data_IF_482576456619
#
_entry.id   IF_482576456619
#
_cell.length_a   1.000
_cell.length_b   1.000
_cell.length_c   1.000
_cell.angle_alpha   90.00
_cell.angle_beta   90.00
_cell.angle_gamma   90.00
#
_symmetry.space_group_name_H-M   'P 1'
#
loop_
_entity.id
_entity.type
_entity.pdbx_description
1 polymer ?
#
# COMPACT_ATOMS: atom_id res chain seq x y z
N UNK A 1 23.42 -23.43 12.09
CA UNK A 1 23.89 -21.66 13.28
C UNK A 1 23.72 -20.50 12.61
N UNK A 2 23.02 -20.13 11.26
CA UNK A 2 23.43 -18.84 10.86
C UNK A 2 22.37 -18.16 10.66
N UNK A 3 21.90 -16.93 11.22
CA UNK A 3 20.88 -16.39 11.31
C UNK A 3 21.37 -14.89 9.91
N UNK A 4 20.62 -15.56 8.96
CA UNK A 4 20.50 -14.68 7.55
C UNK A 4 20.32 -13.30 8.25
N UNK A 5 20.46 -11.74 8.36
CA UNK A 5 19.98 -10.86 9.06
C UNK A 5 20.10 -10.23 7.08
N UNK A 6 18.65 -9.86 6.60
CA UNK A 6 18.26 -9.05 5.91
C UNK A 6 18.65 -7.63 5.97
N UNK A 7 19.61 -7.38 5.97
CA UNK A 7 19.99 -5.29 5.75
C UNK A 7 19.76 -5.21 4.64
N UNK A 8 18.43 -4.68 4.63
CA UNK A 8 18.24 -3.78 3.61
C UNK A 8 19.04 -2.57 3.86
N UNK A 9 19.95 -1.73 3.09
CA UNK A 9 20.70 -0.83 2.97
C UNK A 9 19.56 0.29 2.48
N UNK A 10 19.16 0.84 3.71
CA UNK A 10 18.88 2.14 3.45
C UNK A 10 19.76 3.04 3.56
N UNK A 11 20.23 3.62 1.79
CA UNK A 11 20.80 4.66 2.28
C UNK A 11 19.91 6.23 2.67
N UNK A 12 20.58 6.49 3.98
CA UNK A 12 20.25 7.31 5.10
C UNK A 12 19.18 8.85 4.83
N UNK A 13 18.42 8.34 4.77
CA UNK A 13 17.04 9.24 5.11
C UNK A 13 16.95 9.50 6.47
N UNK A 14 17.85 10.43 7.74
CA UNK A 14 17.93 10.37 9.01
C UNK A 14 16.42 11.55 9.12
N UNK A 15 15.07 10.68 9.28
CA UNK A 15 14.29 11.19 9.64
C UNK A 15 14.54 11.37 11.15
N UNK A 16 15.15 12.26 11.82
CA UNK A 16 14.78 12.45 13.53
C UNK A 16 13.80 12.78 14.06
N UNK A 17 13.06 11.77 14.39
CA UNK A 17 11.52 11.50 15.18
C UNK A 17 11.69 12.37 16.76
N UNK A 18 11.04 13.47 16.68
CA UNK A 18 10.77 13.87 17.87
C UNK A 18 10.79 12.87 19.27
N UNK A 19 11.47 12.75 19.96
CA UNK A 19 11.17 11.80 21.16
C UNK A 19 10.01 11.95 22.21
N UNK A 20 9.15 12.63 21.96
CA UNK A 20 7.56 12.92 22.77
C UNK A 20 6.63 12.29 21.79
N UNK A 21 6.65 11.24 21.19
CA UNK A 21 5.66 10.51 20.57
C UNK A 21 5.44 9.11 21.32
N UNK A 22 6.60 8.81 22.03
CA UNK A 22 6.36 7.39 22.50
C UNK A 22 5.59 7.77 24.25
N UNK A 23 5.57 8.39 24.80
CA UNK A 23 5.10 8.83 26.02
C UNK A 23 3.05 8.96 25.56
N UNK A 24 2.90 9.07 24.58
CA UNK A 24 1.29 9.53 24.15
C UNK A 24 0.58 7.75 23.95
N UNK A 25 1.43 6.69 23.87
CA UNK A 25 1.00 5.06 23.23
C UNK A 25 0.32 4.69 24.69
N UNK A 26 1.30 4.43 25.82
CA UNK A 26 1.60 3.64 26.64
C UNK A 26 0.18 4.32 27.63
N UNK A 27 0.15 5.82 28.31
CA UNK A 27 -1.08 6.37 28.92
C UNK A 27 -2.26 6.32 28.45
N UNK A 28 -2.53 6.11 27.16
CA UNK A 28 -4.03 6.09 26.08
C UNK A 28 -3.78 4.51 26.57
N UNK A 29 -3.37 3.29 26.35
CA UNK A 29 -3.95 2.00 26.51
C UNK A 29 -4.44 1.45 28.22
N UNK A 30 -3.68 2.40 28.83
CA UNK A 30 -3.65 2.48 30.77
C UNK A 30 -5.16 3.34 30.67
N UNK A 31 -5.53 4.10 29.77
CA UNK A 31 -6.92 4.77 30.19
C UNK A 31 -7.56 3.58 29.45
N UNK A 32 -7.42 2.57 28.44
CA UNK A 32 -8.57 1.74 27.79
C UNK A 32 -9.10 0.58 28.76
N UNK A 33 -7.95 0.35 29.34
CA UNK A 33 -8.18 -0.37 30.58
C UNK A 33 -9.33 -0.46 31.39
N UNK A 34 -9.91 0.70 31.81
CA UNK A 34 -10.67 1.32 33.07
C UNK A 34 -11.93 0.77 32.19
N UNK A 35 -12.41 0.67 30.64
CA UNK A 35 -13.71 0.65 30.18
C UNK A 35 -14.10 -0.22 29.92
N UNK A 36 -15.19 -0.86 30.29
CA UNK A 36 -16.01 -1.91 30.31
C UNK A 36 -15.88 -2.47 28.34
N UNK A 37 -15.98 -1.04 27.97
CA UNK A 37 -16.41 -1.19 25.99
C UNK A 37 -14.94 -0.90 25.56
N UNK A 38 -14.93 -1.62 24.29
CA UNK A 38 -13.56 -1.03 23.39
C UNK A 38 -14.48 -0.78 22.61
N UNK A 39 -13.32 0.75 21.45
CA UNK A 39 -13.47 1.24 20.69
C UNK A 39 -14.14 0.35 19.66
N UNK A 40 -15.18 0.74 18.67
CA UNK A 40 -15.24 0.18 17.77
C UNK A 40 -14.47 -0.38 16.91
N UNK A 41 -13.96 0.60 16.42
CA UNK A 41 -12.58 0.54 15.12
C UNK A 41 -11.49 -0.26 15.67
N UNK A 42 -11.11 -0.40 17.05
CA UNK A 42 -10.40 -0.99 17.59
C UNK A 42 -10.70 -2.70 17.20
N UNK A 43 -11.65 -2.80 17.92
CA UNK A 43 -12.36 -4.33 18.12
C UNK A 43 -12.39 -4.49 16.81
N UNK A 44 -12.83 -3.96 15.72
CA UNK A 44 -12.58 -4.67 14.10
C UNK A 44 -11.05 -4.91 13.96
N UNK A 45 -10.41 -4.16 14.47
CA UNK A 45 -8.79 -4.31 13.85
C UNK A 45 -8.85 -5.36 14.66
N UNK A 46 -9.34 -6.10 15.94
CA UNK A 46 -8.89 -7.30 16.63
C UNK A 46 -9.44 -8.63 15.33
N UNK A 47 -10.82 -8.39 15.39
CA UNK A 47 -11.26 -9.11 13.96
C UNK A 47 -10.74 -9.22 13.02
N UNK A 48 -10.12 -8.40 12.27
CA UNK A 48 -9.08 -8.54 11.05
C UNK A 48 -7.58 -9.16 11.48
N UNK A 49 -7.28 -9.06 12.31
CA UNK A 49 -5.98 -9.67 13.24
C UNK A 49 -6.30 -11.22 13.10
N UNK A 50 -7.36 -11.70 14.02
CA UNK A 50 -7.70 -12.87 13.62
C UNK A 50 -8.24 -13.89 12.73
N UNK A 51 -7.98 -13.24 11.09
CA UNK A 51 -7.80 -13.47 10.28
C UNK A 51 -6.23 -13.87 9.49
N UNK A 52 -5.94 -12.75 10.30
CA UNK A 52 -4.16 -12.77 9.84
C UNK A 52 -3.50 -14.17 10.74
N UNK A 53 -4.43 -14.41 11.91
CA UNK A 53 -3.82 -15.80 12.43
C UNK A 53 -4.30 -16.97 12.22
N UNK A 54 -5.36 -16.87 11.15
CA UNK A 54 -5.63 -18.26 10.07
C UNK A 54 -3.89 -18.03 8.64
N UNK A 55 -3.72 -17.15 8.53
CA UNK A 55 -2.75 -17.47 7.80
C UNK A 55 -1.22 -17.39 8.79
N UNK A 56 -1.18 -17.35 9.78
CA UNK A 56 -0.16 -17.92 10.48
C UNK A 56 -0.03 -19.25 10.90
N UNK A 57 -1.54 -19.53 10.81
CA UNK A 57 -1.49 -21.32 11.19
C UNK A 57 -0.98 -21.84 10.66
N UNK A 58 0.23 -22.82 10.97
CA UNK A 58 0.81 -23.76 10.21
C UNK A 58 -0.11 -25.18 9.83
N UNK A 59 -1.06 -25.24 10.67
CA UNK A 59 -2.08 -26.49 10.31
C UNK A 59 -3.09 -26.40 8.71
N UNK A 60 -3.39 -24.86 8.67
CA UNK A 60 -3.48 -24.45 7.48
C UNK A 60 -2.76 -25.19 6.39
N UNK A 61 -3.30 -25.31 5.52
CA UNK A 61 -2.70 -25.67 3.75
C UNK A 61 -2.06 -24.73 3.16
N UNK A 62 -1.02 -24.69 2.94
CA UNK A 62 -0.29 -23.47 2.38
C UNK A 62 -1.07 -22.41 1.43
N UNK A 63 -1.36 -22.78 0.36
CA UNK A 63 -2.13 -21.56 -0.53
C UNK A 63 -3.38 -20.90 0.47
N UNK A 64 -4.11 -21.83 1.27
CA UNK A 64 -5.11 -21.13 2.43
C UNK A 64 -5.11 -20.26 3.11
N UNK A 65 -3.33 -20.59 3.62
CA UNK A 65 -3.00 -19.27 4.45
C UNK A 65 -2.05 -18.12 3.71
N UNK A 66 -2.11 -18.42 2.40
CA UNK A 66 -1.85 -17.21 1.85
C UNK A 66 -2.94 -16.48 1.28
N UNK A 67 -4.28 -17.11 1.30
CA UNK A 67 -5.44 -16.79 0.72
C UNK A 67 -5.84 -15.94 1.68
N UNK A 68 -5.81 -16.34 3.55
CA UNK A 68 -5.95 -15.75 4.35
C UNK A 68 -5.62 -14.41 4.59
N UNK A 69 -4.14 -14.64 4.50
CA UNK A 69 -3.52 -13.23 3.78
C UNK A 69 -3.51 -11.98 3.13
N UNK A 70 -4.14 -12.59 2.11
CA UNK A 70 -5.05 -11.96 1.19
C UNK A 70 -5.92 -11.13 1.44
N UNK A 71 -7.09 -12.03 2.18
CA UNK A 71 -8.25 -11.85 3.04
C UNK A 71 -7.91 -10.45 3.75
N UNK A 72 -7.11 -10.93 4.57
CA UNK A 72 -6.60 -9.88 5.76
C UNK A 72 -6.28 -8.11 5.00
N UNK A 73 -5.34 -8.49 4.64
CA UNK A 73 -5.12 -6.93 3.62
C UNK A 73 -6.34 -6.29 2.61
N UNK A 74 -7.16 -7.10 2.11
CA UNK A 74 -8.84 -6.75 1.24
C UNK A 74 -9.56 -6.01 2.44
N UNK A 75 -9.47 -6.81 3.66
CA UNK A 75 -10.38 -6.70 4.75
C UNK A 75 -9.75 -4.83 5.01
N UNK A 76 -8.39 -5.12 5.29
CA UNK A 76 -8.06 -3.21 5.71
C UNK A 76 -8.00 -2.60 5.11
N UNK A 77 -7.85 -3.03 3.51
CA UNK A 77 -7.99 -1.75 2.52
C UNK A 77 -9.77 -0.87 2.74
N UNK A 78 -10.24 -2.08 2.96
CA UNK A 78 -11.99 -1.53 2.96
C UNK A 78 -12.03 -0.77 4.25
N UNK A 79 -11.89 -1.29 5.15
CA UNK A 79 -11.45 -0.69 6.33
C UNK A 79 -11.04 0.64 6.50
N UNK A 80 -9.95 0.84 5.39
CA UNK A 80 -9.42 2.33 5.44
C UNK A 80 -10.47 3.15 4.74
N UNK A 81 -10.77 2.27 3.20
CA UNK A 81 -11.30 3.70 2.40
C UNK A 81 -12.85 4.20 2.97
N UNK A 82 -12.93 2.95 3.83
CA UNK A 82 -14.88 3.75 4.33
C UNK A 82 -14.71 4.34 6.08
N UNK A 83 -13.85 3.04 7.07
CA UNK A 83 -14.04 3.84 8.90
C UNK A 83 -13.25 4.73 8.85
N UNK A 84 -11.63 4.37 8.23
CA UNK A 84 -10.88 5.75 8.94
C UNK A 84 -11.21 6.85 7.89
N UNK A 85 -11.81 6.92 6.08
CA UNK A 85 -12.25 7.73 5.60
C UNK A 85 -13.31 8.53 6.47
N UNK A 86 -14.35 7.85 6.88
CA UNK A 86 -15.38 8.81 7.46
C UNK A 86 -14.81 9.48 9.34
N UNK A 87 -13.59 9.00 9.72
CA UNK A 87 -12.81 9.12 10.27
C UNK A 87 -12.17 10.68 10.16
N UNK A 88 -11.17 10.73 9.08
CA UNK A 88 -10.80 12.28 8.86
C UNK A 88 -11.74 12.82 8.42
N UNK A 89 -12.86 12.89 7.67
CA UNK A 89 -13.99 13.69 7.37
C UNK A 89 -14.66 14.34 8.53
N UNK A 90 -14.89 13.60 9.89
CA UNK A 90 -15.27 14.31 11.24
C UNK A 90 -14.26 14.74 11.45
N UNK A 91 -12.86 14.37 11.44
CA UNK A 91 -11.67 15.04 11.73
C UNK A 91 -12.03 17.00 11.48
N UNK A 92 -11.99 17.00 10.00
CA UNK A 92 -12.13 17.79 9.37
C UNK A 92 -13.30 19.21 9.70
N UNK A 93 -14.48 18.57 10.25
CA UNK A 93 -15.48 18.87 11.17
C UNK A 93 -15.21 19.91 11.98
N UNK A 94 -15.61 21.19 12.11
CA UNK A 94 -15.33 22.04 13.41
C UNK A 94 -16.25 21.63 14.97
N UNK A 95 -16.53 20.19 15.02
CA UNK A 95 -17.71 20.49 16.19
C UNK A 95 -16.61 19.21 16.56
N UNK A 96 -17.39 19.04 18.33
CA UNK A 96 -16.96 18.08 19.27
C UNK A 96 -17.62 16.75 19.27
N UNK A 97 -17.17 15.69 18.00
CA UNK A 97 -17.69 14.70 18.08
C UNK A 97 -17.16 13.86 18.29
N UNK A 98 -17.47 12.50 19.20
CA UNK A 98 -17.37 11.81 20.56
C UNK A 98 -18.09 10.75 19.77
N UNK A 99 -16.82 9.42 19.97
CA UNK A 99 -17.64 8.15 20.19
C UNK A 99 -18.04 7.85 21.21
N UNK A 100 -19.50 7.26 21.39
CA UNK A 100 -20.57 7.17 22.20
C UNK A 100 -20.02 6.15 23.59
N UNK A 101 -19.23 5.09 23.30
CA UNK A 101 -18.99 4.08 24.60
C UNK A 101 -17.53 4.37 24.97
N UNK A 102 -16.54 5.19 24.39
CA UNK A 102 -15.30 5.14 24.73
C UNK A 102 -14.75 6.54 24.80
N UNK A 103 -15.98 7.52 24.58
CA UNK A 103 -15.85 8.90 24.55
C UNK A 103 -14.07 9.21 23.49
N UNK A 104 -13.89 8.84 22.63
CA UNK A 104 -12.87 9.26 21.95
C UNK A 104 -12.85 9.90 20.61
N UNK A 105 -12.31 11.21 20.49
CA UNK A 105 -12.32 11.85 19.38
C UNK A 105 -11.75 11.40 18.03
N UNK A 106 -12.54 11.87 16.99
CA UNK A 106 -12.15 11.12 15.60
C UNK A 106 -10.76 11.07 15.58
N UNK A 107 -9.74 12.34 15.87
CA UNK A 107 -8.40 12.09 15.95
C UNK A 107 -7.67 11.14 16.98
N UNK A 108 -8.11 10.60 17.99
CA UNK A 108 -7.78 9.78 19.32
C UNK A 108 -7.94 8.65 18.66
N UNK A 109 -8.98 7.73 18.11
CA UNK A 109 -9.34 7.23 17.00
C UNK A 109 -8.47 6.97 16.12
N UNK A 110 -8.50 7.87 15.23
CA UNK A 110 -7.43 7.79 14.08
C UNK A 110 -5.88 7.61 14.43
N UNK A 111 -5.66 7.83 15.62
CA UNK A 111 -3.90 7.70 15.95
C UNK A 111 -3.45 6.64 16.85
N UNK A 112 -4.57 6.16 17.37
CA UNK A 112 -4.65 4.65 17.76
C UNK A 112 -4.96 3.41 16.72
N UNK A 113 -5.98 3.85 16.22
CA UNK A 113 -6.07 2.92 14.28
C UNK A 113 -4.90 2.77 14.04
N UNK A 114 -3.96 4.54 13.62
CA UNK A 114 -2.51 4.04 13.15
C UNK A 114 -1.52 3.49 14.23
N UNK A 115 -1.72 3.51 14.70
CA UNK A 115 -0.47 2.82 16.14
C UNK A 115 -0.95 1.39 16.09
N UNK A 116 -1.96 0.81 16.12
CA UNK A 116 -2.30 -1.08 15.75
C UNK A 116 -2.15 -1.60 14.72
N UNK A 117 -2.40 -1.01 13.56
CA UNK A 117 -1.81 -0.94 11.85
C UNK A 117 -0.60 -0.79 11.81
N UNK A 118 0.19 -0.38 12.35
CA UNK A 118 1.83 -0.31 12.62
C UNK A 118 2.00 -1.62 13.12
N UNK A 119 1.66 -2.21 13.76
CA UNK A 119 2.19 -3.60 14.77
C UNK A 119 1.42 -4.58 13.97
N UNK A 120 0.41 -4.77 13.43
CA UNK A 120 -0.56 -5.77 12.51
C UNK A 120 0.39 -5.84 11.70
N UNK A 121 0.55 -4.49 10.36
CA UNK A 121 1.28 -4.55 8.98
C UNK A 121 2.88 -5.38 9.46
N UNK A 122 3.68 -5.06 10.09
CA UNK A 122 4.61 -5.89 10.69
C UNK A 122 4.60 -7.57 10.88
N UNK A 123 3.38 -8.11 11.55
CA UNK A 123 3.47 -9.04 11.84
C UNK A 123 2.68 -9.94 10.15
N UNK A 124 2.05 -8.93 9.56
CA UNK A 124 1.58 -9.46 7.82
C UNK A 124 2.62 -9.70 7.75
N UNK A 125 3.83 -9.18 7.76
CA UNK A 125 5.27 -8.99 6.83
C UNK A 125 6.19 -10.81 6.75
N UNK A 126 6.35 -10.69 8.20
CA UNK A 126 6.48 -11.61 8.53
C UNK A 126 5.87 -12.98 8.28
N UNK A 127 4.32 -12.98 8.18
CA UNK A 127 4.03 -14.24 8.18
C UNK A 127 3.77 -14.42 6.43
N UNK A 128 3.45 -13.28 5.60
CA UNK A 128 3.55 -13.44 3.94
C UNK A 128 5.42 -13.65 4.00
N UNK A 129 6.25 -13.75 4.43
CA UNK A 129 7.83 -14.09 3.74
C UNK A 129 7.82 -15.52 4.61
N UNK A 130 7.04 -16.39 5.48
CA UNK A 130 7.57 -17.56 5.80
C UNK A 130 6.81 -18.40 5.06
N UNK A 131 5.50 -17.42 4.51
CA UNK A 131 4.39 -18.50 3.32
C UNK A 131 5.32 -18.47 2.03
N UNK A 132 5.93 -17.14 1.57
CA UNK A 132 6.97 -16.90 0.37
C UNK A 132 8.07 -18.10 0.66
N UNK A 133 8.58 -18.31 1.46
CA UNK A 133 9.99 -19.24 2.16
C UNK A 133 9.31 -20.82 1.71
N UNK A 134 8.30 -20.71 2.20
CA UNK A 134 7.34 -22.50 2.47
C UNK A 134 7.02 -22.73 0.83
N UNK A 135 7.04 -21.62 0.15
CA UNK A 135 6.32 -21.82 -1.23
C UNK A 135 7.68 -22.13 -2.49
N UNK A 136 8.73 -21.77 -1.60
CA UNK A 136 9.88 -22.15 -2.44
C UNK A 136 10.38 -23.91 -2.39
N UNK A 137 9.47 -24.31 -1.32
CA UNK A 137 10.18 -25.91 -1.70
C UNK A 137 8.71 -26.28 -2.35
N UNK A 138 7.74 -26.04 -2.88
CA UNK A 138 6.85 -26.33 -3.85
C UNK A 138 7.24 -26.07 -5.35
N UNK A 139 8.35 -25.29 -5.58
CA UNK A 139 8.67 -24.72 -7.20
C UNK A 139 8.10 -23.43 -7.29
N UNK A 140 7.74 -22.43 -6.21
CA UNK A 140 6.80 -21.13 -6.65
C UNK A 140 8.12 -20.50 -5.87
N UNK A 141 8.74 -19.97 -6.93
CA UNK A 141 10.04 -19.18 -6.97
C UNK A 141 9.81 -17.44 -6.94
N UNK A 142 10.10 -16.24 -6.20
CA UNK A 142 10.04 -15.20 -6.94
C UNK A 142 11.31 -14.24 -6.53
N UNK A 143 11.49 -13.99 -8.27
CA UNK A 143 12.94 -13.71 -8.70
C UNK A 143 13.25 -11.88 -7.89
N UNK A 144 14.13 -12.12 -7.56
CA UNK A 144 14.92 -10.50 -6.21
C UNK A 144 16.15 -10.25 -7.37
N UNK A 145 15.90 -9.16 -8.14
CA UNK A 145 17.54 -7.96 -8.52
C UNK A 145 18.75 -8.12 -7.74
N UNK A 146 18.61 -8.62 -6.66
CA UNK A 146 19.80 -8.67 -5.43
C UNK A 146 20.39 -10.04 -5.94
N UNK A 147 19.56 -11.01 -6.35
CA UNK A 147 20.42 -12.23 -5.92
C UNK A 147 20.10 -13.05 -7.37
N UNK A 148 19.81 -12.45 -8.54
CA UNK A 148 19.82 -12.99 -9.81
C UNK A 148 20.44 -13.32 -10.71
N UNK A 149 20.45 -14.35 -11.58
CA UNK A 149 21.29 -14.68 -12.62
C UNK A 149 21.24 -14.04 -13.85
N UNK A 150 22.76 -13.91 -14.39
CA UNK A 150 23.07 -13.46 -15.49
C UNK A 150 21.95 -12.87 -16.82
N UNK A 151 21.65 -14.69 -16.76
CA UNK A 151 20.95 -14.65 -17.92
C UNK A 151 19.51 -14.70 -18.01
N UNK A 152 19.10 -14.56 -16.55
CA UNK A 152 17.19 -14.62 -16.07
C UNK A 152 17.18 -12.63 -16.41
N UNK A 153 18.78 -12.22 -15.59
CA UNK A 153 18.76 -10.75 -16.24
C UNK A 153 18.71 -9.94 -17.25
N UNK A 154 19.13 -10.79 -18.16
CA UNK A 154 19.25 -10.39 -19.52
C UNK A 154 18.09 -10.09 -19.72
N UNK A 155 17.64 -11.75 -19.84
CA UNK A 155 15.87 -11.64 -20.39
C UNK A 155 15.21 -10.87 -20.08
N UNK A 156 15.01 -10.45 -18.45
CA UNK A 156 14.56 -9.82 -17.54
C UNK A 156 14.35 -8.14 -18.51
N UNK A 157 15.69 -8.13 -19.04
CA UNK A 157 15.96 -6.41 -19.55
C UNK A 157 15.52 -6.27 -20.92
N UNK A 158 15.58 -7.44 -21.83
CA UNK A 158 15.07 -7.37 -22.91
C UNK A 158 13.78 -7.79 -23.18
N UNK A 159 12.77 -8.14 -21.86
CA UNK A 159 11.25 -8.28 -21.48
C UNK A 159 10.76 -7.07 -21.59
N UNK A 160 11.54 -6.28 -20.53
CA UNK A 160 11.49 -4.49 -20.18
C UNK A 160 11.22 -3.66 -21.38
N UNK A 161 12.37 -4.24 -22.68
CA UNK A 161 12.54 -2.80 -23.21
C UNK A 161 11.68 -3.09 -24.46
N UNK A 162 11.27 -4.72 -24.89
CA UNK A 162 10.34 -4.94 -26.08
C UNK A 162 8.59 -4.84 -25.83
N UNK A 163 8.40 -5.14 -24.02
CA UNK A 163 7.09 -5.27 -23.77
C UNK A 163 6.74 -4.50 -22.77
N UNK A 164 7.64 -3.91 -21.40
CA UNK A 164 6.96 -3.11 -20.65
C UNK A 164 6.86 -1.40 -20.78
N UNK A 165 8.24 -1.41 -21.61
CA UNK A 165 8.06 0.46 -21.95
C UNK A 165 7.83 0.99 -22.90
N UNK A 166 7.59 0.31 -23.95
CA UNK A 166 6.49 0.91 -25.41
C UNK A 166 4.83 1.03 -24.34
N UNK A 167 4.32 0.16 -23.00
CA UNK A 167 3.06 0.62 -22.97
C UNK A 167 3.33 1.59 -21.52
N UNK A 168 4.25 1.57 -20.62
CA UNK A 168 3.79 2.34 -19.46
C UNK A 168 4.17 3.98 -19.92
N UNK A 169 3.16 4.78 -19.18
CA UNK A 169 3.26 5.84 -19.19
C UNK A 169 3.82 6.79 -18.11
N UNK A 170 4.98 6.88 -18.09
CA UNK A 170 5.53 8.23 -16.98
C UNK A 170 5.18 9.60 -16.69
N UNK A 171 5.33 10.19 -15.88
CA UNK A 171 4.71 11.44 -15.51
C UNK A 171 6.18 12.17 -14.57
N UNK A 172 6.42 13.02 -14.74
CA UNK A 172 7.21 13.97 -14.43
C UNK A 172 6.74 15.33 -13.92
N UNK A 173 6.33 15.19 -12.51
CA UNK A 173 5.66 16.41 -11.68
C UNK A 173 6.70 17.96 -11.63
N UNK A 174 5.92 18.96 -11.95
CA UNK A 174 6.82 20.13 -11.82
C UNK A 174 5.87 20.93 -11.96
N UNK A 175 6.13 22.64 -11.98
CA UNK A 175 5.69 23.74 -12.19
C UNK A 175 4.32 23.68 -13.25
N UNK A 176 4.41 23.35 -14.58
CA UNK A 176 3.62 22.91 -15.54
C UNK A 176 3.37 21.40 -15.81
N UNK A 177 3.49 20.71 -14.61
CA UNK A 177 2.49 19.62 -14.84
C UNK A 177 2.36 19.34 -13.69
N UNK A 178 0.55 19.33 -13.24
CA UNK A 178 0.17 19.08 -12.03
C UNK A 178 0.55 17.51 -11.55
N UNK A 179 0.26 17.22 -10.27
CA UNK A 179 0.36 16.15 -10.10
C UNK A 179 -0.58 15.02 -10.29
N UNK A 180 -0.27 13.77 -11.23
CA UNK A 180 -1.37 13.21 -11.96
C UNK A 180 -1.98 12.45 -10.76
N UNK A 181 -3.42 12.22 -11.36
CA UNK A 181 -4.20 11.31 -10.52
C UNK A 181 -3.86 10.33 -10.56
N UNK A 182 -3.59 9.87 -9.08
CA UNK A 182 -3.24 8.30 -8.75
C UNK A 182 -4.84 7.56 -8.22
N UNK A 183 -4.98 6.49 -8.63
CA UNK A 183 -6.42 5.60 -9.00
C UNK A 183 -5.74 4.72 -7.81
N UNK A 184 -6.76 4.21 -7.19
CA UNK A 184 -7.17 3.47 -5.53
C UNK A 184 -6.73 2.62 -6.12
N UNK A 185 -5.83 1.67 -5.25
CA UNK A 185 -5.34 0.61 -4.96
C UNK A 185 -4.58 0.43 -5.93
N UNK A 186 -4.04 1.12 -6.91
CA UNK A 186 -3.31 1.07 -7.77
C UNK A 186 -1.82 0.92 -7.35
N UNK A 187 -0.63 0.46 -8.01
CA UNK A 187 0.79 0.45 -7.68
C UNK A 187 1.48 1.24 -9.05
N UNK A 188 2.18 2.23 -8.31
CA UNK A 188 3.08 2.87 -9.14
C UNK A 188 4.87 3.06 -8.62
N UNK A 189 5.56 3.17 -9.46
CA UNK A 189 6.87 3.36 -9.54
C UNK A 189 7.16 4.67 -9.27
N UNK A 190 7.75 5.37 -8.01
CA UNK A 190 8.20 6.70 -7.88
C UNK A 190 9.35 7.02 -7.45
N UNK A 191 10.01 8.37 -8.45
CA UNK A 191 11.24 8.37 -8.51
C UNK A 191 11.50 9.91 -8.20
N UNK A 192 12.29 10.05 -6.96
CA UNK A 192 13.08 11.20 -7.11
C UNK A 192 14.27 11.13 -7.79
N UNK A 193 14.22 12.43 -9.63
CA UNK A 193 14.93 12.59 -10.06
C UNK A 193 15.81 14.02 -10.29
N UNK A 194 17.19 14.02 -10.13
CA UNK A 194 17.71 14.97 -10.10
C UNK A 194 18.04 15.34 -11.48
N UNK A 195 17.77 16.85 -11.99
CA UNK A 195 18.15 17.14 -13.12
C UNK A 195 20.27 17.88 -13.29
N UNK A 196 20.50 18.15 -13.99
CA UNK A 196 22.05 18.07 -14.54
C UNK A 196 22.28 19.54 -13.43
N UNK A 197 21.27 20.40 -12.69
CA UNK A 197 21.41 21.63 -12.44
C UNK A 197 20.98 21.56 -11.14
N UNK A 198 21.01 20.41 -10.60
CA UNK A 198 20.77 19.62 -8.95
C UNK A 198 19.29 19.87 -8.44
N UNK A 199 18.78 20.49 -9.89
CA UNK A 199 16.81 20.73 -8.72
C UNK A 199 16.10 19.10 -9.16
N UNK A 200 15.47 18.94 -7.98
CA UNK A 200 14.98 17.53 -7.76
C UNK A 200 13.30 17.63 -8.46
N UNK A 201 12.97 16.83 -9.38
CA UNK A 201 11.80 16.47 -9.63
C UNK A 201 11.37 15.12 -8.56
N UNK A 202 9.84 14.72 -9.05
CA UNK A 202 9.44 13.37 -8.77
C UNK A 202 8.91 12.78 -10.57
N UNK A 203 9.01 11.73 -10.60
CA UNK A 203 9.17 10.92 -11.44
C UNK A 203 7.92 9.72 -10.96
N UNK A 204 6.59 9.79 -11.27
CA UNK A 204 5.91 8.72 -11.55
C UNK A 204 5.48 7.73 -12.72
N UNK A 205 5.50 6.41 -12.24
CA UNK A 205 4.99 5.46 -13.19
C UNK A 205 3.89 4.33 -12.44
N UNK A 206 2.65 4.56 -13.54
CA UNK A 206 1.71 3.35 -12.99
C UNK A 206 2.28 2.01 -13.47
N UNK A 207 2.41 1.01 -12.48
CA UNK A 207 2.74 -0.04 -13.03
C UNK A 207 1.55 -1.28 -13.31
N UNK A 208 0.55 -0.96 -13.30
CA UNK A 208 -0.98 -1.33 -13.59
C UNK A 208 -1.59 -1.10 -14.92
N UNK A 209 -0.20 -1.11 -16.04
CA UNK A 209 -0.52 -0.72 -17.68
C UNK A 209 -1.52 -1.78 -17.75
N UNK A 210 -2.49 -1.57 -18.44
CA UNK A 210 -2.68 -2.35 -19.88
C UNK A 210 -1.84 -3.37 -20.54
N UNK A 211 -2.12 -4.86 -20.50
CA UNK A 211 -1.13 -5.28 -20.86
C UNK A 211 0.08 -5.65 -20.76
N UNK A 212 0.48 -5.70 -19.59
CA UNK A 212 1.39 -5.71 -18.33
C UNK A 212 0.75 -6.75 -18.15
N UNK A 213 1.45 -8.24 -17.63
CA UNK A 213 1.20 -9.38 -16.71
C UNK A 213 2.11 -8.81 -15.78
N UNK A 214 1.37 -8.69 -14.15
CA UNK A 214 1.85 -9.07 -13.10
C UNK A 214 2.94 -9.28 -12.55
N UNK A 215 2.80 -11.06 -12.94
CA UNK A 215 3.69 -12.14 -12.62
C UNK A 215 4.36 -12.42 -14.01
N UNK A 216 5.54 -11.89 -14.75
CA UNK A 216 6.33 -12.52 -15.48
C UNK A 216 7.14 -13.84 -15.55
N UNK A 217 6.84 -14.68 -15.95
CA UNK A 217 7.38 -15.86 -16.16
C UNK A 217 8.68 -16.17 -16.54
N UNK A 218 9.52 -17.23 -15.88
CA UNK A 218 10.94 -16.59 -16.51
C UNK A 218 11.25 -18.33 -17.40
N UNK A 219 11.03 -18.11 -18.79
CA UNK A 219 11.20 -19.32 -19.62
C UNK A 219 12.47 -19.92 -19.25
N UNK A 220 12.03 -21.20 -19.28
CA UNK A 220 12.85 -22.47 -18.55
C UNK A 220 12.91 -22.66 -16.91
N UNK A 221 12.42 -21.92 -16.11
CA UNK A 221 12.31 -21.98 -14.84
C UNK A 221 11.06 -21.94 -14.52
N UNK A 222 10.25 -23.23 -14.66
CA UNK A 222 9.01 -23.79 -14.22
C UNK A 222 8.78 -23.16 -12.44
N UNK A 223 7.49 -22.42 -12.06
CA UNK A 223 7.23 -21.84 -11.19
C UNK A 223 7.83 -20.53 -10.82
N UNK A 224 8.86 -20.04 -11.96
CA UNK A 224 9.48 -18.77 -11.50
C UNK A 224 8.96 -17.62 -12.18
N UNK A 225 8.71 -16.52 -11.01
CA UNK A 225 8.45 -15.29 -11.75
C UNK A 225 9.15 -14.07 -11.41
N UNK A 226 8.62 -13.01 -12.23
CA UNK A 226 9.05 -11.75 -11.32
C UNK A 226 8.36 -10.88 -11.56
N UNK A 227 8.14 -9.79 -10.33
CA UNK A 227 6.76 -8.62 -9.93
C UNK A 227 6.75 -7.42 -11.28
N UNK A 228 6.38 -7.83 -11.81
CA UNK A 228 6.16 -6.27 -13.49
C UNK A 228 6.49 -4.89 -12.37
N UNK A 229 5.86 -4.76 -10.90
CA UNK A 229 6.21 -3.30 -10.12
C UNK A 229 8.16 -3.64 -9.70
N UNK A 230 8.36 -4.63 -9.77
CA UNK A 230 9.74 -4.54 -9.25
C UNK A 230 10.72 -4.60 -10.80
N UNK A 231 10.28 -5.18 -11.68
CA UNK A 231 11.06 -4.74 -13.11
C UNK A 231 10.76 -3.44 -13.32
N UNK A 232 9.80 -2.96 -13.47
CA UNK A 232 9.81 -1.20 -13.59
C UNK A 232 10.45 -0.41 -12.69
N UNK A 233 10.59 -0.89 -11.38
CA UNK A 233 11.37 -0.05 -10.12
C UNK A 233 12.88 -0.60 -10.81
N UNK A 234 13.51 -1.78 -11.80
CA UNK A 234 14.64 -1.34 -11.21
C UNK A 234 14.92 -0.98 -12.35
N UNK A 235 14.66 -0.94 -14.03
CA UNK A 235 14.85 -0.24 -14.74
C UNK A 235 14.57 1.45 -14.73
N UNK A 236 13.91 1.69 -14.01
CA UNK A 236 13.44 3.03 -13.73
C UNK A 236 14.51 4.44 -14.83
N UNK A 237 15.97 3.75 -14.69
CA UNK A 237 17.22 4.84 -15.35
C UNK A 237 16.92 4.42 -16.68
N UNK A 238 16.19 4.05 -17.27
CA UNK A 238 16.23 3.41 -18.98
C UNK A 238 14.64 4.43 -19.35
N UNK A 239 13.45 4.57 -18.59
CA UNK A 239 12.77 5.57 -18.73
C UNK A 239 12.79 6.66 -18.30
N UNK A 240 13.64 7.06 -17.54
CA UNK A 240 13.88 8.65 -17.24
C UNK A 240 15.54 9.37 -17.37
N UNK A 241 15.55 8.64 -18.86
CA UNK A 241 16.92 8.98 -19.41
C UNK A 241 17.28 10.83 -19.16
N UNK A 242 18.52 10.90 -18.68
CA UNK A 242 19.12 12.41 -18.49
C UNK A 242 18.96 12.65 -17.35
N UNK A 243 18.03 12.02 -16.15
CA UNK A 243 18.21 12.40 -15.16
C UNK A 243 19.29 11.58 -13.81
N UNK A 244 19.71 11.89 -12.63
CA UNK A 244 19.80 11.48 -11.86
C UNK A 244 18.77 10.63 -11.27
N UNK A 245 19.03 9.63 -10.56
CA UNK A 245 18.18 8.35 -9.76
C UNK A 245 18.29 9.13 -8.07
N UNK A 246 18.19 9.26 -7.33
CA UNK A 246 18.14 9.69 -6.20
C UNK A 246 17.70 9.18 -4.81
N UNK A 247 16.30 8.34 -5.30
CA UNK A 247 15.55 7.73 -4.49
C UNK A 247 14.68 7.34 -5.53
N UNK A 248 14.17 5.93 -5.48
CA UNK A 248 12.96 4.96 -5.82
C UNK A 248 12.04 4.46 -4.73
N UNK A 249 10.91 4.13 -4.77
CA UNK A 249 10.07 3.35 -4.29
C UNK A 249 8.96 2.86 -5.03
N UNK A 250 7.72 2.14 -4.59
CA UNK A 250 6.91 1.80 -4.33
C UNK A 250 5.73 2.30 -4.04
N UNK A 251 5.03 2.97 -4.68
CA UNK A 251 3.85 3.31 -3.83
C UNK A 251 2.27 2.90 -4.49
N UNK A 252 1.41 2.52 -2.96
CA UNK A 252 -0.01 2.44 -3.20
C UNK A 252 -0.65 3.03 -2.33
N UNK A 253 -1.85 3.51 -3.45
CA UNK A 253 -2.71 4.71 -2.22
C UNK A 253 -4.23 3.60 -2.13
N UNK A 254 -4.56 4.68 -0.85
CA UNK A 254 -5.71 4.18 -0.54
C UNK A 254 -7.06 5.52 -0.62
N UNK A 255 -8.11 5.45 -0.88
CA UNK A 255 -8.95 6.86 -1.41
C UNK A 255 -9.70 6.50 -0.33
N UNK A 256 -10.38 7.72 0.36
CA UNK A 256 -11.61 7.50 1.00
C UNK A 256 -12.52 7.37 -0.33
N UNK A 257 -13.71 6.29 0.56
CA UNK A 257 -14.56 6.11 -0.41
C UNK A 257 -16.27 6.34 0.19
N UNK A 258 -16.08 6.84 1.49
CA UNK A 258 -17.41 7.17 1.80
C UNK A 258 -18.02 8.62 0.95
N UNK A 259 -18.68 8.80 0.20
CA UNK A 259 -19.63 9.84 0.06
C UNK A 259 -20.98 10.15 0.78
N UNK A 260 -20.91 11.55 1.22
CA UNK A 260 -22.15 11.64 1.39
C UNK A 260 -23.24 12.07 0.21
N UNK A 261 -24.01 10.82 0.51
CA UNK A 261 -24.94 11.03 -1.10
C UNK A 261 -26.15 11.46 -0.82
N UNK A 262 -26.42 12.22 0.06
CA UNK A 262 -27.06 13.18 0.32
C UNK A 262 -26.66 14.45 -0.43
N UNK A 263 -25.61 15.04 0.19
CA UNK A 263 -25.01 15.99 -0.70
C UNK A 263 -24.54 16.30 -2.01
N UNK A 264 -25.02 14.82 -3.07
CA UNK A 264 -25.19 14.73 -4.29
C UNK A 264 -26.47 14.35 -4.46
N UNK A 265 -27.59 14.21 -3.93
CA UNK A 265 -28.78 13.83 -4.50
C UNK A 265 -29.74 15.60 -5.02
N UNK A 266 -29.55 15.16 -6.42
CA UNK A 266 -30.28 16.07 -7.09
C UNK A 266 -31.88 15.35 -7.45
N UNK A 267 -32.86 16.49 -7.00
CA UNK A 267 -34.01 16.05 -7.03
C UNK A 267 -34.81 15.75 -8.96
N UNK A 268 -34.34 15.99 -9.73
CA UNK A 268 -34.30 16.21 -11.02
C UNK A 268 -33.34 15.39 -11.99
N UNK A 269 -32.29 14.21 -11.37
CA UNK A 269 -31.90 13.00 -11.73
C UNK A 269 -32.45 12.01 -11.71
N UNK A 270 -32.78 11.00 -12.88
CA UNK A 270 -33.20 9.43 -12.48
C UNK A 270 -32.23 8.89 -11.79
N UNK A 271 -33.00 7.71 -10.66
CA UNK A 271 -31.97 7.26 -9.59
C UNK A 271 -31.08 6.45 -10.48
N UNK A 272 -30.90 6.13 -11.49
CA UNK A 272 -29.92 5.63 -12.30
C UNK A 272 -28.49 6.30 -13.08
N UNK A 273 -29.30 7.56 -13.24
CA UNK A 273 -28.28 8.53 -13.25
C UNK A 273 -27.04 9.11 -12.11
N UNK A 274 -28.43 9.40 -11.19
CA UNK A 274 -27.45 9.62 -9.17
C UNK A 274 -26.60 8.60 -9.25
N UNK A 275 -26.93 7.28 -9.04
CA UNK A 275 -25.79 5.85 -8.71
C UNK A 275 -24.84 6.53 -9.86
N UNK A 276 -25.19 6.48 -11.01
CA UNK A 276 -23.71 6.54 -12.24
C UNK A 276 -22.77 7.88 -11.34
N UNK A 277 -23.36 8.98 -11.24
CA UNK A 277 -22.91 9.85 -10.92
C UNK A 277 -22.01 9.40 -9.43
N UNK A 278 -22.42 9.02 -8.59
CA UNK A 278 -22.44 8.69 -7.20
C UNK A 278 -21.03 7.73 -7.45
N UNK A 279 -20.65 6.79 -8.36
CA UNK A 279 -20.04 5.93 -8.45
C UNK A 279 -18.39 6.02 -9.26
N UNK A 280 -19.00 7.83 -9.99
CA UNK A 280 -17.81 8.20 -10.58
C UNK A 280 -17.00 9.13 -9.22
N UNK A 281 -17.90 10.31 -8.54
CA UNK A 281 -17.62 10.99 -7.77
C UNK A 281 -16.80 9.97 -6.70
N UNK A 282 -17.28 8.71 -5.78
CA UNK A 282 -16.38 7.75 -5.50
C UNK A 282 -15.56 7.65 -5.77
N UNK A 283 -14.59 7.25 -7.40
CA UNK A 283 -13.57 7.19 -7.60
C UNK A 283 -12.46 8.63 -7.75
N UNK A 284 -13.20 9.54 -7.26
CA UNK A 284 -12.31 10.83 -7.07
C UNK A 284 -11.65 11.42 -5.67
N UNK A 285 -12.81 10.82 -4.82
CA UNK A 285 -12.29 11.13 -3.45
C UNK A 285 -10.78 11.44 -3.01
N UNK A 286 -10.29 12.01 -1.86
CA UNK A 286 -8.85 12.55 -1.42
C UNK A 286 -8.08 11.23 -0.96
N UNK A 287 -6.98 10.82 -1.33
CA UNK A 287 -6.38 9.87 -0.44
C UNK A 287 -6.33 10.21 1.06
N UNK A 288 -6.12 8.41 1.56
CA UNK A 288 -6.40 8.75 3.35
C UNK A 288 -4.77 7.99 3.97
#
# INVERSE_FOLDING_TARGET
>A
QGKSRYRGTNAGVTITEPAEKEKYTVAQEEKMADTIYMNRELSWLKFNERVLEEAENPENPLCERLTFASIYQSNLDEFYMVRVGSLVDQMLLAKDIRENKTNMTPKEQLDAILARTKKLNRKRDVVYEEIMESLEEYGVHMLNFHKIEKEDRNYLERYFEAEVAPVISPSIVGKRQPFPFLRNKEIYAVVVLETKKGKEKLGIIPCSSAGIQRLIPVPGKEGTYMLSEELILHFVSKIFKGYHIKAKSLLRITRNADIDADALYDEDLDYREFMVELIKARKKLAPI
#
